data_IF_754883956640
#
_entry.id   IF_754883956640
#
_cell.length_a   1.000
_cell.length_b   1.000
_cell.length_c   1.000
_cell.angle_alpha   90.00
_cell.angle_beta   90.00
_cell.angle_gamma   90.00
#
_symmetry.space_group_name_H-M   'P 1'
#
loop_
_entity.id
_entity.type
_entity.pdbx_description
1 polymer ?
#
# COMPACT_ATOMS: atom_id res chain seq x y z
N UNK A 1 -10.45 -6.64 -1.19
CA UNK A 1 -9.73 -5.29 -1.72
C UNK A 1 -8.54 -5.93 -2.48
N UNK A 2 -8.44 -5.90 -3.58
CA UNK A 2 -6.70 -6.49 -4.62
C UNK A 2 -6.45 -6.01 -4.06
N UNK A 3 -4.97 -6.55 -4.40
CA UNK A 3 -3.30 -5.71 -4.47
C UNK A 3 -3.33 -4.08 -5.29
N UNK A 4 -3.88 -4.52 -6.91
CA UNK A 4 -3.79 -3.55 -7.58
C UNK A 4 -4.42 -2.25 -7.15
N UNK A 5 -5.83 -2.79 -6.50
CA UNK A 5 -7.05 -1.67 -5.90
C UNK A 5 -6.45 -0.80 -4.78
N UNK A 6 -5.40 -1.82 -3.53
CA UNK A 6 -4.84 -1.17 -2.74
C UNK A 6 -3.53 0.30 -2.79
N UNK A 7 -3.12 -0.72 -4.00
CA UNK A 7 -1.40 0.23 -4.46
C UNK A 7 -2.33 1.50 -5.21
N UNK A 8 -3.35 1.28 -5.90
CA UNK A 8 -3.91 2.25 -6.81
C UNK A 8 -4.20 3.52 -6.13
N UNK A 9 -5.39 3.06 -5.29
CA UNK A 9 -5.84 3.81 -4.28
C UNK A 9 -4.89 4.33 -3.30
N UNK A 10 -3.94 3.68 -2.48
CA UNK A 10 -2.82 4.20 -2.33
C UNK A 10 -2.28 5.35 -2.66
N UNK A 11 -1.94 5.22 -4.14
CA UNK A 11 -1.44 6.19 -4.85
C UNK A 11 -2.06 7.50 -5.17
N UNK A 12 -3.26 7.36 -5.33
CA UNK A 12 -4.14 8.75 -5.32
C UNK A 12 -3.79 9.08 -4.26
N UNK A 13 -4.28 9.07 -3.03
CA UNK A 13 -4.02 9.55 -1.57
C UNK A 13 -2.27 10.18 -1.37
N UNK A 14 -1.69 9.18 -1.81
CA UNK A 14 -0.47 10.09 -1.66
C UNK A 14 0.02 11.62 -3.00
N UNK A 15 -1.20 11.70 -3.57
CA UNK A 15 -0.48 12.49 -4.88
C UNK A 15 0.33 13.77 -4.37
N UNK A 16 0.02 14.45 -3.18
CA UNK A 16 0.89 15.71 -2.60
C UNK A 16 2.40 15.09 -2.62
N UNK A 17 3.05 13.54 -2.71
CA UNK A 17 4.53 13.60 -2.72
C UNK A 17 4.88 13.47 -4.06
N UNK A 18 6.18 13.46 -4.03
CA UNK A 18 7.00 13.09 -5.56
C UNK A 18 6.29 11.98 -5.94
N UNK A 19 6.42 11.59 -7.33
CA UNK A 19 6.21 10.83 -7.84
C UNK A 19 7.28 9.78 -7.36
N UNK A 20 8.34 10.28 -7.44
CA UNK A 20 9.37 8.63 -7.09
C UNK A 20 9.03 8.60 -5.49
N UNK A 21 8.49 9.15 -4.64
CA UNK A 21 8.29 8.59 -3.33
C UNK A 21 7.05 8.33 -2.68
N UNK A 22 6.12 8.16 -4.37
CA UNK A 22 5.03 7.40 -4.23
C UNK A 22 5.09 5.98 -4.69
N UNK A 23 6.00 6.08 -5.84
CA UNK A 23 6.73 4.77 -6.27
C UNK A 23 7.53 3.85 -5.20
N UNK A 24 8.28 4.28 -4.51
CA UNK A 24 8.78 3.47 -3.63
C UNK A 24 7.74 2.83 -2.42
N UNK A 25 6.95 3.85 -2.23
CA UNK A 25 5.99 3.43 -1.07
C UNK A 25 5.22 2.59 -1.32
N UNK A 26 4.68 2.23 -2.41
CA UNK A 26 3.75 1.10 -3.47
C UNK A 26 4.52 0.10 -3.54
N UNK A 27 5.77 0.48 -4.20
CA UNK A 27 6.83 -0.82 -4.33
C UNK A 27 7.04 -1.52 -2.80
N UNK A 28 7.25 -1.16 -1.41
CA UNK A 28 7.45 -1.17 -0.59
C UNK A 28 6.29 -2.26 -0.05
N UNK A 29 4.81 -1.63 -0.47
CA UNK A 29 3.77 -2.39 0.10
C UNK A 29 3.26 -3.56 -0.82
N UNK A 30 3.62 -3.22 -1.70
CA UNK A 30 3.28 -4.95 -2.96
C UNK A 30 4.37 -5.61 -2.17
N UNK A 31 5.74 -5.32 -2.32
CA UNK A 31 6.52 -5.97 -1.50
C UNK A 31 6.00 -7.64 -0.41
N UNK A 32 5.31 -6.18 0.63
CA UNK A 32 5.21 -7.04 2.21
C UNK A 32 3.82 -7.85 1.55
N UNK A 33 2.86 -6.98 0.81
CA UNK A 33 1.92 -8.05 0.55
C UNK A 33 2.12 -9.31 -0.36
N UNK A 34 3.42 -9.01 -1.60
CA UNK A 34 3.71 -10.64 -1.99
C UNK A 34 3.98 -11.35 -0.51
N UNK A 35 5.05 -11.07 0.06
CA UNK A 35 5.52 -11.71 1.20
C UNK A 35 4.43 -12.74 1.83
N UNK A 36 3.28 -11.93 1.87
CA UNK A 36 1.95 -12.86 3.28
C UNK A 36 1.80 -13.78 2.18
N UNK A 37 1.33 -13.53 0.91
CA UNK A 37 0.85 -14.52 0.27
C UNK A 37 1.87 -15.66 0.54
N UNK A 38 3.31 -15.52 0.03
CA UNK A 38 3.94 -16.84 0.09
C UNK A 38 4.04 -17.43 1.25
N UNK A 39 3.17 -16.92 2.60
CA UNK A 39 3.28 -17.63 3.68
C UNK A 39 2.28 -18.32 3.84
N UNK A 40 1.40 -18.17 2.78
CA UNK A 40 -0.03 -19.13 3.02
C UNK A 40 -0.89 -17.96 2.94
N UNK A 41 -1.54 -16.42 2.80
CA UNK A 41 -1.98 -15.76 3.30
C UNK A 41 -3.00 -15.66 1.68
N UNK A 42 -4.22 -15.41 1.73
CA UNK A 42 -4.33 -15.24 0.47
C UNK A 42 -4.21 -13.35 -0.10
N UNK A 43 -4.52 -13.04 -1.27
CA UNK A 43 -4.26 -11.87 -1.33
C UNK A 43 -4.76 -10.82 -0.65
N UNK A 44 -6.36 -11.09 -0.57
CA UNK A 44 -6.95 -10.54 0.10
C UNK A 44 -6.94 -10.14 1.92
N UNK A 45 -6.27 -11.39 2.06
CA UNK A 45 -6.07 -11.34 3.53
C UNK A 45 -4.89 -10.29 3.99
N UNK A 46 -3.82 -10.42 2.81
CA UNK A 46 -2.38 -10.11 2.57
C UNK A 46 -2.79 -8.31 2.68
N UNK A 47 -3.55 -7.96 1.93
CA UNK A 47 -3.99 -6.72 1.69
C UNK A 47 -4.89 -6.18 3.07
N UNK A 48 -5.57 -6.71 3.28
CA UNK A 48 -6.17 -6.38 4.80
C UNK A 48 -5.44 -6.12 5.83
N UNK A 49 -4.37 -7.24 5.95
CA UNK A 49 -3.62 -7.10 7.06
C UNK A 49 -2.48 -5.77 7.07
N UNK A 50 -2.08 -5.08 5.82
CA UNK A 50 -1.52 -3.86 5.50
C UNK A 50 -2.34 -2.68 6.06
N UNK A 51 -3.96 -2.59 6.27
CA UNK A 51 -4.90 -1.88 6.94
C UNK A 51 -5.11 -1.10 5.58
N UNK A 52 -6.45 -0.05 6.04
CA UNK A 52 -6.61 0.57 4.51
C UNK A 52 -5.53 1.35 3.76
N UNK A 53 -5.93 2.26 2.70
CA UNK A 53 -4.83 2.35 1.78
C UNK A 53 -5.00 3.85 2.50
N UNK A 54 -6.30 4.67 2.93
CA UNK A 54 -6.28 5.66 4.13
C UNK A 54 -5.20 5.92 5.47
N UNK A 55 -5.48 4.28 6.22
CA UNK A 55 -4.53 4.15 7.42
C UNK A 55 -3.35 4.85 6.96
N UNK A 56 -2.92 3.65 5.88
CA UNK A 56 -1.50 3.70 5.18
C UNK A 56 -1.00 5.28 4.85
N UNK A 57 -1.78 5.62 3.95
CA UNK A 57 -1.61 7.27 3.64
C UNK A 57 -1.33 7.97 4.84
N UNK A 58 -2.04 8.21 5.81
CA UNK A 58 -2.13 9.09 7.17
C UNK A 58 -0.77 8.98 7.78
N UNK A 59 -0.40 7.65 7.65
CA UNK A 59 1.22 7.49 8.31
C UNK A 59 2.14 8.14 7.66
N UNK A 60 1.99 7.62 6.40
CA UNK A 60 3.16 8.32 5.53
C UNK A 60 3.12 9.64 4.88
N UNK A 61 2.23 10.74 5.33
CA UNK A 61 1.65 11.77 4.90
C UNK A 61 1.93 12.53 6.00
N UNK A 62 2.66 12.39 7.44
CA UNK A 62 2.74 12.95 8.59
C UNK A 62 2.65 14.52 8.54
N UNK A 63 2.79 15.54 7.60
CA UNK A 63 3.23 16.50 7.56
C UNK A 63 2.70 17.12 6.12
N UNK A 64 2.38 16.62 5.44
CA UNK A 64 1.26 16.82 3.97
C UNK A 64 0.30 17.01 3.96
#
# INVERSE_FOLDING_TARGET
MTRDEFLGRLGELLACLPAEQVEETKAFYAEAIADRMEDGMSEEEAVAAMGTPGEVAEATLETC
#
